data_IF_203939097693
#
_entry.id   IF_203939097693
#
_cell.length_a   1.000
_cell.length_b   1.000
_cell.length_c   1.000
_cell.angle_alpha   90.00
_cell.angle_beta   90.00
_cell.angle_gamma   90.00
#
_symmetry.space_group_name_H-M   'P 1'
#
loop_
_entity.id
_entity.type
_entity.pdbx_description
1 polymer ?
#
# COMPACT_ATOMS: atom_id res chain seq x y z
N UNK A 1 54.87 35.07 -24.22
CA UNK A 1 54.61 33.48 -24.16
C UNK A 1 54.02 32.92 -23.46
N UNK A 2 53.09 32.56 -23.41
CA UNK A 2 51.80 31.75 -24.51
C UNK A 2 50.38 31.72 -23.37
N UNK A 3 49.70 32.86 -24.11
CA UNK A 3 48.34 31.62 -24.86
C UNK A 3 47.28 31.26 -23.96
N UNK A 4 46.10 31.99 -24.10
CA UNK A 4 44.62 31.20 -24.28
C UNK A 4 44.31 29.40 -24.63
N UNK A 5 43.89 28.94 -23.70
CA UNK A 5 42.38 27.87 -24.08
C UNK A 5 41.35 27.80 -23.42
N UNK A 6 40.32 27.18 -24.23
CA UNK A 6 39.08 27.50 -23.77
C UNK A 6 38.75 26.11 -22.81
N UNK A 7 37.42 26.94 -21.60
CA UNK A 7 36.10 25.95 -21.40
C UNK A 7 36.09 24.19 -22.16
N UNK A 8 35.92 23.73 -20.93
CA UNK A 8 34.85 22.52 -21.87
C UNK A 8 34.48 22.13 -20.70
N UNK A 9 32.65 22.58 -20.06
CA UNK A 9 32.10 22.62 -19.39
C UNK A 9 31.49 20.78 -19.67
N UNK A 10 32.18 19.75 -18.68
CA UNK A 10 31.32 18.67 -18.66
C UNK A 10 30.02 18.69 -17.92
N UNK A 11 29.42 19.20 -17.80
CA UNK A 11 28.06 19.20 -17.39
C UNK A 11 27.96 17.07 -17.59
N UNK A 12 27.23 16.24 -16.69
CA UNK A 12 27.34 15.19 -16.99
C UNK A 12 25.92 15.27 -16.31
N UNK A 13 24.95 15.30 -16.71
CA UNK A 13 23.86 15.05 -16.74
C UNK A 13 23.37 13.52 -17.29
N UNK A 14 24.02 12.56 -15.94
CA UNK A 14 23.40 11.49 -16.04
C UNK A 14 21.98 11.22 -16.01
N UNK A 15 21.95 10.55 -17.34
CA UNK A 15 20.49 10.52 -18.03
C UNK A 15 19.30 10.58 -16.69
N UNK A 16 18.58 11.06 -17.26
CA UNK A 16 17.01 10.65 -17.14
C UNK A 16 16.81 9.28 -16.46
N UNK A 17 16.71 8.91 -15.38
CA UNK A 17 15.82 7.94 -15.03
C UNK A 17 13.91 8.29 -15.60
N UNK A 18 14.08 7.88 -16.46
CA UNK A 18 12.50 7.54 -16.99
C UNK A 18 11.86 6.54 -15.16
N UNK A 19 11.84 6.71 -14.07
CA UNK A 19 11.14 5.79 -13.53
C UNK A 19 9.53 6.51 -13.78
N UNK A 20 8.89 6.37 -14.05
CA UNK A 20 7.53 6.35 -13.48
C UNK A 20 7.60 6.07 -12.18
N UNK A 21 7.46 6.61 -11.44
CA UNK A 21 8.15 6.65 -10.23
C UNK A 21 7.02 6.00 -9.13
N UNK A 22 7.21 4.90 -8.63
CA UNK A 22 5.59 4.32 -8.00
C UNK A 22 5.71 4.82 -7.01
N UNK A 23 5.48 5.82 -7.10
CA UNK A 23 5.07 6.91 -5.46
C UNK A 23 3.61 6.50 -5.60
N UNK A 24 3.02 5.90 -4.57
CA UNK A 24 1.23 5.44 -4.50
C UNK A 24 0.70 6.96 -3.81
N UNK A 25 -0.23 7.45 -4.67
CA UNK A 25 -0.71 8.85 -3.71
C UNK A 25 -1.79 8.45 -3.28
N UNK A 26 -1.76 9.46 -1.67
CA UNK A 26 -2.17 9.78 -0.56
C UNK A 26 -3.73 9.46 -1.35
N UNK A 27 -4.90 8.98 -0.54
CA UNK A 27 -6.21 8.91 -0.87
C UNK A 27 -6.80 9.90 0.48
N UNK A 28 -7.79 10.68 0.50
CA UNK A 28 -8.38 11.71 1.81
C UNK A 28 -9.08 10.45 1.97
N UNK A 29 -9.12 10.31 2.98
CA UNK A 29 -9.86 9.48 4.59
C UNK A 29 -9.77 7.89 4.32
N UNK A 30 -8.70 7.42 3.86
CA UNK A 30 -8.39 5.66 3.72
C UNK A 30 -7.35 5.46 5.05
N UNK A 31 -7.83 4.46 5.70
CA UNK A 31 -9.42 3.34 5.48
C UNK A 31 -10.56 3.98 5.99
N UNK A 32 -11.54 4.23 5.60
CA UNK A 32 -12.86 4.68 6.04
C UNK A 32 -13.67 3.42 6.55
N UNK A 33 -14.08 3.76 7.96
CA UNK A 33 -14.81 3.09 8.59
C UNK A 33 -16.26 2.88 8.43
N UNK A 34 -17.19 2.20 8.38
CA UNK A 34 -18.75 2.39 9.01
C UNK A 34 -19.36 0.81 9.87
N UNK A 35 -19.81 1.14 10.66
CA UNK A 35 -20.30 -0.04 11.54
C UNK A 35 -19.57 -1.47 11.20
N UNK A 36 -17.91 -1.45 10.96
CA UNK A 36 -17.03 -2.62 11.09
C UNK A 36 -16.95 -2.33 9.78
N UNK A 37 -17.72 -1.86 8.46
CA UNK A 37 -17.01 -2.41 7.17
C UNK A 37 -15.88 -1.55 7.03
N UNK A 38 -15.14 -1.71 6.66
CA UNK A 38 -13.98 -0.43 6.17
C UNK A 38 -13.50 -0.66 4.64
N UNK A 39 -13.17 0.31 4.35
CA UNK A 39 -12.93 0.36 2.56
C UNK A 39 -11.17 0.23 2.71
N UNK A 40 -11.14 -0.28 2.04
CA UNK A 40 -9.05 0.11 1.72
C UNK A 40 -9.43 0.51 0.16
N UNK A 41 -8.39 1.62 0.23
CA UNK A 41 -8.42 1.95 -0.97
C UNK A 41 -6.94 2.37 -1.75
N UNK A 42 -6.15 2.21 -2.68
CA UNK A 42 -5.14 2.40 -3.34
C UNK A 42 -4.88 2.64 -4.78
N UNK A 43 -4.53 4.34 -4.45
CA UNK A 43 -4.34 5.11 -5.73
C UNK A 43 -2.70 4.67 -6.20
N UNK A 44 -3.15 3.59 -7.83
CA UNK A 44 -2.03 3.18 -8.26
C UNK A 44 -2.45 2.84 -9.78
N UNK A 45 -2.49 3.72 -10.93
CA UNK A 45 -3.04 3.16 -12.04
C UNK A 45 -1.55 2.43 -12.72
N UNK A 46 -0.90 2.06 -12.52
CA UNK A 46 0.12 1.21 -13.27
C UNK A 46 0.04 -0.26 -12.77
N UNK A 47 -0.64 -0.20 -11.84
CA UNK A 47 -0.46 -1.87 -11.27
C UNK A 47 -1.69 -2.78 -12.40
N UNK A 48 -1.26 -3.82 -12.25
CA UNK A 48 -2.25 -5.17 -12.52
C UNK A 48 -2.71 -6.11 -11.33
N UNK A 49 -2.53 -5.76 -10.55
CA UNK A 49 -3.05 -6.48 -8.62
C UNK A 49 -2.55 -5.40 -8.20
N UNK A 50 -3.68 -5.28 -6.85
CA UNK A 50 -3.63 -4.98 -5.55
C UNK A 50 -3.96 -6.15 -4.63
N UNK A 51 -3.87 -6.00 -3.47
CA UNK A 51 -3.88 -6.94 -2.78
C UNK A 51 -4.09 -6.16 -1.22
N UNK A 52 -4.89 -6.23 -0.31
CA UNK A 52 -4.73 -5.76 1.20
C UNK A 52 -4.52 -6.91 1.79
N UNK A 53 -3.35 -6.84 2.70
CA UNK A 53 -2.86 -7.90 3.52
C UNK A 53 -2.99 -7.82 4.83
N UNK A 54 -3.19 -8.24 6.19
CA UNK A 54 -3.28 -8.24 7.19
C UNK A 54 -3.72 -9.04 7.96
N UNK A 55 -3.34 -8.57 9.50
CA UNK A 55 -3.66 -9.49 10.89
C UNK A 55 -4.72 -10.75 10.70
N UNK A 56 -6.04 -10.17 10.16
CA UNK A 56 -7.69 -10.47 10.35
C UNK A 56 -7.25 -12.13 9.82
N UNK A 57 -8.10 -12.66 10.54
CA UNK A 57 -8.64 -14.39 10.24
C UNK A 57 -8.85 -14.52 8.47
N UNK A 58 -8.50 -15.65 7.92
CA UNK A 58 -8.78 -15.63 6.68
C UNK A 58 -8.13 -15.07 5.40
N UNK A 59 -7.70 -13.84 5.72
CA UNK A 59 -6.49 -13.27 5.55
C UNK A 59 -4.98 -13.43 5.53
N UNK A 60 -4.99 -13.55 6.83
CA UNK A 60 -3.21 -14.19 7.62
C UNK A 60 -2.09 -14.01 7.13
N UNK A 61 -1.94 -12.54 6.41
CA UNK A 61 -1.29 -11.50 5.48
C UNK A 61 -0.92 -12.41 4.23
N UNK A 62 -2.15 -12.22 3.73
CA UNK A 62 -2.42 -12.98 2.46
C UNK A 62 -1.87 -14.24 2.48
N UNK A 63 -1.75 -15.00 3.50
CA UNK A 63 -1.64 -16.66 3.77
C UNK A 63 -0.28 -16.68 4.09
N UNK A 64 0.55 -15.35 4.31
CA UNK A 64 1.79 -15.75 5.04
C UNK A 64 1.54 -16.39 6.09
N UNK A 65 0.54 -16.06 7.53
CA UNK A 65 1.19 -16.62 8.44
C UNK A 65 0.63 -17.99 8.70
N UNK A 66 0.58 -18.46 7.53
CA UNK A 66 0.10 -19.97 7.89
C UNK A 66 1.10 -21.26 7.19
N UNK A 67 1.35 -22.34 7.74
CA UNK A 67 2.15 -22.89 7.79
C UNK A 67 2.27 -23.56 5.66
N UNK A 68 3.15 -23.62 5.19
CA UNK A 68 4.28 -24.08 4.31
C UNK A 68 3.49 -22.26 3.39
N UNK A 69 3.13 -22.06 3.96
CA UNK A 69 2.91 -20.32 3.39
C UNK A 69 3.91 -19.62 2.32
N UNK A 70 2.93 -19.47 0.99
CA UNK A 70 2.84 -18.20 -0.05
C UNK A 70 2.09 -17.32 -0.26
N UNK A 71 2.27 -16.16 -0.72
CA UNK A 71 1.20 -14.94 -1.17
C UNK A 71 0.07 -15.32 -2.07
N UNK A 72 -0.67 -16.12 -1.77
CA UNK A 72 -2.15 -16.72 -2.79
C UNK A 72 -2.88 -15.04 -3.24
N UNK A 73 -2.80 -15.29 -4.51
CA UNK A 73 -2.84 -13.84 -5.29
C UNK A 73 -4.80 -13.36 -5.32
N UNK A 74 -5.12 -14.21 -4.77
CA UNK A 74 -6.55 -13.95 -4.20
C UNK A 74 -7.16 -13.21 -3.20
N UNK A 75 -6.25 -13.75 -2.10
CA UNK A 75 -6.60 -13.12 -0.48
C UNK A 75 -6.36 -11.81 -0.60
N UNK A 76 -7.87 -11.23 0.04
CA UNK A 76 -7.62 -9.48 -0.02
C UNK A 76 -7.31 -8.61 -1.58
N UNK A 77 -7.58 -9.40 -2.67
CA UNK A 77 -7.57 -8.81 -3.86
C UNK A 77 -8.59 -7.82 -4.08
N UNK A 78 -7.67 -6.18 -4.38
CA UNK A 78 -8.37 -5.16 -4.75
C UNK A 78 -9.36 -5.02 -5.80
N UNK A 79 -10.35 -4.41 -6.56
CA UNK A 79 -10.74 -4.52 -7.93
C UNK A 79 -11.00 -2.83 -8.33
N UNK A 80 -10.49 -2.35 -9.31
CA UNK A 80 -10.89 -0.89 -9.81
C UNK A 80 -11.83 -0.98 -11.34
N UNK A 81 -12.73 -1.34 -11.30
CA UNK A 81 -13.98 -1.73 -12.08
C UNK A 81 -13.75 -1.03 -13.33
N UNK A 82 -13.80 0.70 -12.76
CA UNK A 82 -14.02 1.68 -13.64
C UNK A 82 -12.82 2.56 -14.11
N UNK A 83 -11.49 1.87 -13.86
CA UNK A 83 -10.59 1.74 -14.38
C UNK A 83 -9.62 3.26 -14.27
N UNK A 84 -10.12 4.21 -12.91
CA UNK A 84 -9.67 5.29 -13.05
C UNK A 84 -8.05 5.40 -11.85
N UNK A 85 -7.58 4.28 -11.63
CA UNK A 85 -6.47 3.53 -10.93
C UNK A 85 -6.14 3.76 -9.66
N UNK A 86 -8.17 3.56 -9.23
CA UNK A 86 -8.00 3.49 -7.50
C UNK A 86 -8.49 2.28 -7.56
N UNK A 87 -7.99 0.90 -6.50
CA UNK A 87 -7.79 0.32 -6.35
C UNK A 87 -8.57 -0.17 -5.10
N UNK A 88 -9.97 -0.81 -4.96
CA UNK A 88 -10.77 -0.75 -3.95
C UNK A 88 -11.42 -2.58 -3.37
N UNK A 89 -11.39 -2.56 -2.09
CA UNK A 89 -12.11 -3.70 -0.89
C UNK A 89 -12.91 -3.08 0.23
N UNK A 90 -13.95 -3.36 0.03
CA UNK A 90 -15.20 -3.52 1.44
C UNK A 90 -14.70 -5.03 2.35
N UNK A 91 -13.74 -4.57 3.96
CA UNK A 91 -13.55 -5.82 4.13
C UNK A 91 -14.44 -5.67 5.64
N UNK A 92 -15.20 -6.28 6.24
CA UNK A 92 -15.94 -6.69 7.64
C UNK A 92 -14.58 -7.47 8.73
N UNK A 93 -14.17 -6.19 9.67
CA UNK A 93 -13.30 -6.64 10.75
C UNK A 93 -13.90 -6.09 12.10
N UNK A 94 -13.55 -7.12 12.56
CA UNK A 94 -14.14 -7.18 14.20
C UNK A 94 -14.12 -5.91 14.86
N UNK A 95 -13.86 -5.50 16.02
CA UNK A 95 -13.63 -4.49 16.72
C UNK A 95 -12.44 -4.87 17.20
N UNK A 96 -11.22 -4.31 17.21
CA UNK A 96 -10.10 -4.11 18.05
C UNK A 96 -8.81 -3.56 16.76
N UNK A 97 -7.59 -4.01 17.18
CA UNK A 97 -6.24 -3.39 16.57
C UNK A 97 -5.86 -4.59 15.15
N UNK A 98 -6.02 -3.84 14.61
CA UNK A 98 -5.16 -4.37 13.07
C UNK A 98 -3.89 -3.89 12.10
N UNK A 99 -3.49 -4.49 11.80
CA UNK A 99 -2.05 -4.36 10.98
C UNK A 99 -1.80 -4.80 9.44
N UNK A 100 -1.98 -4.05 8.45
CA UNK A 100 -1.89 -4.48 6.86
C UNK A 100 -1.02 -3.63 6.38
N UNK A 101 -1.23 -3.80 5.09
CA UNK A 101 -0.38 -3.42 4.11
C UNK A 101 -0.56 -3.76 2.99
N UNK A 102 -0.49 -3.26 1.87
CA UNK A 102 -0.82 -3.40 0.28
C UNK A 102 0.54 -4.11 -0.69
N UNK A 103 -0.07 -5.11 -1.09
CA UNK A 103 1.10 -5.83 -2.45
C UNK A 103 0.37 -5.36 -3.69
N UNK A 104 1.15 -4.89 -4.28
CA UNK A 104 0.85 -4.42 -6.15
C UNK A 104 1.82 -5.70 -6.75
N UNK A 105 1.48 -5.87 -7.75
CA UNK A 105 2.03 -6.84 -8.30
C UNK A 105 2.86 -8.32 -8.02
N UNK A 106 2.18 -8.52 -6.78
CA UNK A 106 2.85 -9.41 -6.29
C UNK A 106 4.55 -9.29 -5.34
N UNK A 107 4.76 -8.63 -5.31
CA UNK A 107 6.32 -8.02 -5.25
C UNK A 107 6.80 -6.81 -4.18
N UNK A 108 5.64 -5.80 -4.38
CA UNK A 108 5.71 -4.22 -4.08
C UNK A 108 5.22 -4.08 -3.09
N UNK A 109 5.55 -4.52 -1.53
CA UNK A 109 5.06 -4.46 -0.56
C UNK A 109 5.18 -2.49 -0.02
N UNK A 110 4.16 -2.13 0.03
CA UNK A 110 3.02 -1.04 0.64
C UNK A 110 2.64 -0.73 2.13
N UNK A 111 3.08 -0.06 3.03
CA UNK A 111 2.41 0.56 3.87
C UNK A 111 1.06 1.68 3.29
N UNK A 112 0.07 1.53 3.88
CA UNK A 112 -0.76 2.86 3.19
C UNK A 112 -0.56 3.88 3.18
N UNK A 113 -0.45 4.80 2.03
CA UNK A 113 0.29 5.81 2.37
C UNK A 113 -0.67 6.99 2.89
N UNK A 114 -1.90 6.54 3.14
CA UNK A 114 -2.95 7.58 3.58
C UNK A 114 -3.13 7.68 5.05
N UNK A 115 -2.98 6.81 5.21
CA UNK A 115 -2.66 5.99 7.07
C UNK A 115 -1.51 6.61 7.45
N UNK A 116 -1.46 7.52 8.28
CA UNK A 116 -0.26 8.17 9.03
C UNK A 116 -0.36 7.36 10.43
N UNK A 117 -1.30 6.35 10.84
CA UNK A 117 -0.83 5.66 11.71
C UNK A 117 0.33 4.29 11.50
N UNK A 118 1.34 4.07 12.15
CA UNK A 118 2.07 3.12 11.79
C UNK A 118 2.36 2.45 12.74
N UNK A 119 2.89 0.88 12.63
CA UNK A 119 3.99 0.40 13.56
C UNK A 119 4.75 -0.56 13.24
N UNK A 120 6.34 -0.84 13.69
CA UNK A 120 7.04 -1.78 13.25
C UNK A 120 7.51 -2.21 13.99
N UNK A 121 8.00 -4.03 13.28
CA UNK A 121 7.76 -4.88 14.08
C UNK A 121 9.00 -5.98 13.20
N UNK A 122 9.95 -5.80 14.40
CA UNK A 122 11.70 -6.54 13.35
C UNK A 122 11.94 -5.75 12.13
N UNK A 123 12.21 -4.77 11.97
CA UNK A 123 12.55 -3.79 11.32
C UNK A 123 11.09 -3.56 10.10
N UNK A 124 10.14 -4.39 10.17
CA UNK A 124 8.82 -4.24 9.03
C UNK A 124 8.33 -3.40 9.15
N UNK A 125 7.78 -1.88 8.48
CA UNK A 125 6.29 -1.04 8.91
C UNK A 125 5.06 -1.63 8.39
N UNK A 126 4.46 -1.27 9.35
CA UNK A 126 2.42 -1.92 8.49
C UNK A 126 1.95 -0.43 9.06
N UNK A 127 0.73 -0.15 8.08
CA UNK A 127 -0.05 0.62 8.56
C UNK A 127 -1.09 0.27 10.06
N UNK A 128 -1.46 0.41 10.78
CA UNK A 128 -2.26 0.31 11.82
C UNK A 128 -4.16 0.75 11.68
N UNK A 129 -4.61 -0.17 11.91
CA UNK A 129 -6.14 -0.08 11.93
C UNK A 129 -7.14 -0.56 13.26
N UNK A 130 -7.42 0.87 13.80
CA UNK A 130 -8.43 0.63 15.07
C UNK A 130 -9.64 0.15 14.31
N UNK A 131 -10.25 -0.55 14.85
CA UNK A 131 -11.64 -1.09 14.27
C UNK A 131 -12.70 -0.88 15.39
N UNK A 132 -13.41 0.45 15.92
CA UNK A 132 -14.40 0.66 16.99
C UNK A 132 -15.29 -0.19 17.04
N UNK A 133 -15.83 -1.03 18.29
CA UNK A 133 -17.13 -2.17 18.39
C UNK A 133 -18.18 -1.13 17.72
N UNK A 134 -19.21 -1.09 17.33
CA UNK A 134 -20.52 -1.17 17.60
C UNK A 134 -21.29 -0.94 19.39
N UNK A 135 -20.62 0.05 20.15
CA UNK A 135 -21.63 0.00 21.11
C UNK A 135 -22.74 0.79 20.99
N UNK A 136 -23.52 -0.01 20.26
CA UNK A 136 -24.93 0.05 19.84
C UNK A 136 -25.67 0.01 21.42
N UNK A 137 -25.83 1.17 21.88
CA UNK A 137 -27.33 1.38 23.19
C UNK A 137 -28.02 0.50 23.06
N UNK A 138 -27.91 -0.43 24.06
CA UNK A 138 -29.47 -1.24 24.28
C UNK A 138 -30.65 -0.28 24.95
#
# INVERSE_FOLDING_TARGET
MNSFWSLVGVSLLLGLASGCAYTPTPLRGAPEQHGGAVRFALRMPSAHRVQVVGSWEGNAWGGLAESGAWLDPRRGALSDPDGDGVWERIVFLPAGYHTYRFVVDGTLWLVDPSNPERTRHNGAESSVLVVQGDFGSR
#
